data_IF_889739639392
#
_entry.id   IF_889739639392
#
_cell.length_a   1.000
_cell.length_b   1.000
_cell.length_c   1.000
_cell.angle_alpha   90.00
_cell.angle_beta   90.00
_cell.angle_gamma   90.00
#
_symmetry.space_group_name_H-M   'P 1'
#
loop_
_entity.id
_entity.type
_entity.pdbx_description
1 polymer ?
#
# COMPACT_ATOMS: atom_id res chain seq x y z
N UNK A 1 16.74 15.76 14.79
CA UNK A 1 15.74 15.47 15.61
C UNK A 1 16.51 14.70 16.91
N UNK A 2 16.51 15.19 17.90
CA UNK A 2 17.37 14.20 19.32
C UNK A 2 16.15 13.08 19.50
N UNK A 3 17.02 11.80 19.75
CA UNK A 3 16.38 11.44 20.12
C UNK A 3 15.60 10.92 21.51
N UNK A 4 14.73 10.60 21.38
CA UNK A 4 14.05 11.03 23.18
C UNK A 4 14.57 10.02 24.16
N UNK A 5 15.37 10.84 25.60
CA UNK A 5 16.54 10.41 26.44
C UNK A 5 15.70 8.43 26.74
N UNK A 6 14.82 8.46 26.63
CA UNK A 6 14.24 7.39 26.82
C UNK A 6 14.68 5.93 26.01
N UNK A 7 14.40 6.63 24.40
CA UNK A 7 14.83 5.59 23.37
C UNK A 7 15.86 4.53 23.54
N UNK A 8 15.40 3.14 23.12
CA UNK A 8 17.06 2.37 23.07
C UNK A 8 16.21 1.28 22.36
N UNK A 9 17.14 1.01 21.26
CA UNK A 9 17.08 -0.16 20.08
C UNK A 9 17.10 -1.47 20.97
N UNK A 10 16.02 -1.69 20.33
CA UNK A 10 15.87 -3.33 21.25
C UNK A 10 17.21 -4.64 20.58
N UNK A 11 17.58 -4.99 21.22
CA UNK A 11 18.46 -6.48 20.61
C UNK A 11 17.35 -7.45 20.80
N UNK A 12 18.01 -8.76 20.43
CA UNK A 12 17.29 -9.71 21.26
C UNK A 12 17.42 -10.24 22.36
N UNK A 13 18.88 -9.95 23.29
CA UNK A 13 18.81 -9.70 24.46
C UNK A 13 18.07 -8.60 25.15
N UNK A 14 18.02 -7.39 25.20
CA UNK A 14 17.56 -6.90 25.67
C UNK A 14 15.66 -6.80 25.60
N UNK A 15 15.49 -7.60 24.89
CA UNK A 15 14.09 -7.94 24.33
C UNK A 15 12.73 -8.21 25.19
N UNK A 16 13.33 -8.95 26.65
CA UNK A 16 12.90 -10.02 27.43
C UNK A 16 12.88 -8.58 28.37
N UNK A 17 13.68 -8.21 29.03
CA UNK A 17 13.79 -7.23 29.51
C UNK A 17 12.16 -6.16 29.39
N UNK A 18 12.33 -5.46 28.34
CA UNK A 18 11.75 -4.54 27.83
C UNK A 18 10.31 -5.08 28.04
N UNK A 19 9.40 -6.09 27.76
CA UNK A 19 8.72 -6.74 27.55
C UNK A 19 8.00 -7.35 28.49
N UNK A 20 8.75 -7.35 29.44
CA UNK A 20 8.32 -8.47 30.98
C UNK A 20 7.53 -7.82 31.53
N UNK A 21 7.21 -6.94 31.83
CA UNK A 21 6.28 -5.69 32.67
C UNK A 21 5.16 -5.63 31.76
N UNK A 22 4.90 -5.84 30.92
CA UNK A 22 3.48 -5.54 29.47
C UNK A 22 2.51 -6.60 29.74
N UNK A 23 1.75 -6.61 30.65
CA UNK A 23 0.11 -7.44 30.71
C UNK A 23 0.23 -8.47 29.89
N UNK A 24 -0.13 -7.66 28.25
CA UNK A 24 -0.42 -7.94 27.11
C UNK A 24 0.21 -8.86 26.64
N UNK A 25 1.37 -8.55 26.57
CA UNK A 25 2.27 -9.75 26.41
C UNK A 25 2.29 -10.54 27.13
N UNK A 26 2.65 -10.97 28.37
CA UNK A 26 2.52 -12.32 29.37
C UNK A 26 1.10 -12.89 28.89
N UNK A 27 -0.03 -12.44 28.93
CA UNK A 27 -1.53 -13.27 28.51
C UNK A 27 -1.26 -13.91 26.99
N UNK A 28 -0.69 -13.33 26.34
CA UNK A 28 -0.18 -13.67 24.69
C UNK A 28 0.84 -15.23 24.62
N UNK A 29 2.21 -14.47 25.23
CA UNK A 29 3.23 -15.25 25.15
C UNK A 29 3.89 -16.47 26.48
N UNK A 30 2.82 -15.54 27.34
CA UNK A 30 3.77 -16.03 29.24
C UNK A 30 4.45 -15.22 29.77
N UNK A 31 4.82 -15.17 31.02
CA UNK A 31 5.34 -13.83 31.72
C UNK A 31 6.99 -14.30 31.52
N UNK A 32 7.00 -15.25 31.81
CA UNK A 32 8.81 -15.27 31.96
C UNK A 32 9.83 -15.49 30.93
N UNK A 33 10.49 -14.25 30.57
CA UNK A 33 11.72 -14.12 29.41
C UNK A 33 12.36 -15.29 29.30
N UNK A 34 12.12 -16.07 30.08
CA UNK A 34 13.35 -16.87 29.78
C UNK A 34 13.19 -18.31 29.27
N UNK A 35 11.74 -18.11 28.87
CA UNK A 35 11.07 -19.70 28.02
C UNK A 35 10.57 -18.62 26.77
N UNK A 36 11.49 -17.55 26.53
CA UNK A 36 11.15 -17.01 25.29
C UNK A 36 11.81 -17.71 24.11
N UNK A 37 11.53 -17.61 22.82
CA UNK A 37 12.70 -17.64 21.86
C UNK A 37 12.64 -16.40 20.87
N UNK A 38 13.33 -15.66 20.84
CA UNK A 38 13.28 -14.17 20.10
C UNK A 38 14.04 -14.43 18.43
N UNK A 39 13.66 -14.09 17.42
CA UNK A 39 14.53 -14.35 16.28
C UNK A 39 14.03 -12.47 15.49
N UNK A 40 15.47 -12.25 15.39
CA UNK A 40 14.99 -10.44 13.97
C UNK A 40 14.58 -11.22 12.48
N UNK A 41 13.66 -10.27 12.12
CA UNK A 41 12.99 -10.74 10.89
C UNK A 41 14.09 -9.30 10.02
N UNK A 42 15.13 -9.91 8.97
CA UNK A 42 16.12 -9.07 8.58
C UNK A 42 15.70 -8.14 7.57
N UNK A 43 14.56 -8.53 6.99
CA UNK A 43 14.04 -7.39 5.78
C UNK A 43 13.61 -6.13 5.93
N UNK A 44 13.42 -5.25 7.02
CA UNK A 44 12.73 -4.34 7.25
C UNK A 44 13.77 -3.21 7.40
N UNK A 45 13.68 -2.13 6.29
CA UNK A 45 14.75 -0.90 5.77
C UNK A 45 14.65 0.20 6.92
N UNK A 46 13.16 0.01 7.90
CA UNK A 46 13.25 1.45 8.65
C UNK A 46 13.58 0.96 9.83
N UNK A 47 12.63 -0.50 10.65
CA UNK A 47 12.43 -0.69 11.52
C UNK A 47 12.88 -2.06 11.87
N UNK A 48 13.23 -1.98 13.40
CA UNK A 48 13.48 -3.31 13.40
C UNK A 48 12.24 -3.96 14.04
N UNK A 49 12.29 -5.56 13.25
CA UNK A 49 10.94 -6.46 13.33
C UNK A 49 11.40 -7.74 14.30
N UNK A 50 10.96 -7.99 15.23
CA UNK A 50 11.41 -9.56 16.13
C UNK A 50 9.97 -10.12 15.99
N UNK A 51 10.23 -11.29 16.02
CA UNK A 51 9.11 -13.02 16.51
C UNK A 51 9.25 -12.94 17.63
N UNK A 52 8.76 -13.02 18.71
CA UNK A 52 8.79 -13.77 20.14
C UNK A 52 7.91 -14.54 19.99
N UNK A 53 8.75 -15.80 20.22
CA UNK A 53 7.55 -16.96 20.69
C UNK A 53 7.88 -17.57 22.85
N UNK A 54 6.80 -17.47 22.67
CA UNK A 54 6.95 -17.96 24.37
C UNK A 54 5.90 -19.41 24.74
N UNK A 55 5.26 -19.97 25.52
CA UNK A 55 4.79 -21.15 25.52
C UNK A 55 3.76 -21.30 25.68
N UNK A 56 2.92 -19.99 25.64
CA UNK A 56 1.68 -20.09 24.98
C UNK A 56 0.87 -19.32 23.28
N UNK A 57 2.05 -18.79 22.53
CA UNK A 57 1.90 -18.42 21.65
C UNK A 57 3.01 -17.39 21.23
N UNK A 58 2.79 -16.92 20.20
CA UNK A 58 4.10 -15.96 19.66
C UNK A 58 3.06 -14.36 18.63
N UNK A 59 3.67 -13.62 19.23
CA UNK A 59 3.61 -11.88 18.90
C UNK A 59 5.16 -11.43 18.16
N UNK A 60 4.39 -10.00 17.10
CA UNK A 60 5.38 -9.46 16.57
C UNK A 60 5.73 -8.17 17.23
N UNK A 61 7.24 -8.06 17.42
CA UNK A 61 7.69 -6.34 18.37
C UNK A 61 8.19 -5.34 16.81
N UNK A 62 7.90 -4.88 16.30
CA UNK A 62 8.25 -3.85 15.88
C UNK A 62 8.67 -2.24 16.18
N UNK A 63 10.01 -2.01 16.24
CA UNK A 63 10.21 -0.81 16.79
C UNK A 63 11.21 0.07 15.97
N UNK A 64 10.25 1.35 15.58
CA UNK A 64 11.10 2.03 14.66
C UNK A 64 12.62 2.91 14.99
N UNK A 65 13.46 2.97 14.16
CA UNK A 65 14.67 3.31 13.62
C UNK A 65 14.74 4.55 13.40
N UNK A 66 15.97 5.28 13.88
CA UNK A 66 15.96 7.01 13.77
C UNK A 66 17.08 7.29 12.48
N UNK A 67 16.28 6.51 11.79
CA UNK A 67 17.31 6.70 10.29
C UNK A 67 16.86 5.26 9.34
N UNK A 68 17.21 5.43 7.97
CA UNK A 68 16.61 4.29 7.29
C UNK A 68 17.87 3.57 7.65
N UNK A 69 17.52 1.86 7.38
CA UNK A 69 18.86 0.93 7.72
C UNK A 69 19.76 0.97 6.67
N UNK A 70 18.95 1.52 5.34
CA UNK A 70 20.27 0.50 4.17
C UNK A 70 21.07 2.20 3.83
N UNK A 71 20.79 3.24 4.09
CA UNK A 71 21.72 4.47 4.40
C UNK A 71 22.39 4.80 5.86
N UNK A 72 22.14 4.31 6.71
CA UNK A 72 22.19 4.73 7.78
C UNK A 72 22.15 6.22 8.54
N UNK A 73 22.90 6.88 9.17
CA UNK A 73 22.41 7.99 10.05
C UNK A 73 22.72 9.18 8.91
N UNK A 74 22.78 9.22 7.37
CA UNK A 74 22.98 10.20 6.58
C UNK A 74 21.17 9.88 6.38
N UNK A 75 20.37 9.08 6.58
CA UNK A 75 18.83 9.83 6.33
C UNK A 75 18.07 9.63 7.14
N UNK A 76 18.35 10.59 8.27
CA UNK A 76 17.09 10.69 9.82
C UNK A 76 16.00 10.62 9.60
N UNK A 77 15.38 9.69 10.68
CA UNK A 77 13.97 9.59 10.21
C UNK A 77 13.50 9.65 11.74
N UNK A 78 12.05 10.31 11.91
CA UNK A 78 11.64 10.66 13.23
C UNK A 78 11.12 9.23 14.14
N UNK A 79 11.28 8.95 14.67
CA UNK A 79 10.82 7.81 15.96
C UNK A 79 8.86 8.00 15.77
N UNK A 80 8.35 9.01 15.84
CA UNK A 80 7.12 9.13 16.19
C UNK A 80 6.05 8.65 14.75
N UNK A 81 6.80 8.21 14.05
CA UNK A 81 6.30 7.70 12.70
C UNK A 81 5.53 5.97 13.60
N UNK A 82 5.96 5.42 14.27
CA UNK A 82 5.35 4.50 14.76
C UNK A 82 4.18 4.80 15.81
N UNK A 83 3.56 6.07 16.22
CA UNK A 83 2.36 6.31 16.81
C UNK A 83 1.58 6.71 15.44
N UNK A 84 1.78 6.99 14.41
CA UNK A 84 0.84 7.19 13.03
C UNK A 84 0.60 5.62 12.72
N UNK A 85 1.24 4.83 12.38
CA UNK A 85 1.54 3.43 12.49
C UNK A 85 0.40 2.58 13.05
N UNK A 86 0.92 2.99 14.35
CA UNK A 86 -0.24 2.40 15.58
C UNK A 86 -1.73 3.02 15.54
N UNK A 87 -1.79 4.13 14.97
CA UNK A 87 -2.88 4.63 14.77
C UNK A 87 -3.88 4.93 13.50
N UNK A 88 -2.89 4.47 12.57
CA UNK A 88 -3.75 3.67 11.37
C UNK A 88 -3.75 2.24 11.16
N UNK A 89 -3.18 1.24 12.15
CA UNK A 89 -3.78 -0.23 12.35
C UNK A 89 -5.14 -0.10 13.10
N UNK A 90 -4.59 0.83 14.40
CA UNK A 90 -6.23 0.81 15.51
C UNK A 90 -7.53 1.37 14.51
N UNK A 91 -7.21 2.57 13.76
CA UNK A 91 -8.21 2.54 12.40
C UNK A 91 -8.97 1.55 11.74
N UNK A 92 -7.97 1.07 10.80
CA UNK A 92 -8.51 0.15 9.93
C UNK A 92 -9.15 -1.24 10.48
N UNK A 93 -8.45 -1.61 11.85
CA UNK A 93 -9.23 -3.27 12.36
C UNK A 93 -10.51 -2.25 12.63
N UNK A 94 -10.60 -0.81 13.15
CA UNK A 94 -11.88 -0.56 13.80
C UNK A 94 -13.06 -0.72 12.40
N UNK A 95 -12.12 -0.22 11.55
CA UNK A 95 -13.14 0.33 9.62
C UNK A 95 -13.35 -1.65 9.02
N UNK A 96 -12.30 -2.44 9.13
CA UNK A 96 -12.93 -3.48 8.91
C UNK A 96 -12.16 -4.34 9.66
N UNK A 97 -12.97 -4.85 10.49
CA UNK A 97 -12.48 -6.12 11.61
C UNK A 97 -11.86 -7.50 10.97
N UNK A 98 -10.43 -7.84 11.64
CA UNK A 98 -9.74 -8.80 11.01
C UNK A 98 -9.35 -8.63 9.50
N UNK A 99 -8.98 -7.25 8.80
CA UNK A 99 -8.75 -7.21 7.69
C UNK A 99 -6.40 -6.57 7.89
N UNK A 100 -6.79 -6.25 9.55
CA UNK A 100 -5.19 -6.14 9.80
C UNK A 100 -4.62 -7.06 11.01
N UNK A 101 -3.46 -6.93 11.50
CA UNK A 101 -2.67 -7.29 12.87
C UNK A 101 -3.53 -7.02 13.96
N UNK A 102 -3.90 -7.40 14.89
CA UNK A 102 -4.22 -6.82 16.20
C UNK A 102 -3.12 -6.18 17.35
N UNK A 103 -3.67 -5.17 17.23
CA UNK A 103 -2.24 -4.32 17.89
C UNK A 103 -2.65 -5.10 19.59
N UNK A 104 -1.95 -5.24 20.62
CA UNK A 104 -1.52 -5.64 21.69
C UNK A 104 -1.21 -4.71 22.42
N UNK A 105 0.02 -3.62 22.25
CA UNK A 105 0.21 -2.56 23.20
C UNK A 105 1.01 -1.94 22.27
N UNK A 106 1.26 -0.48 22.81
CA UNK A 106 2.20 0.48 21.80
C UNK A 106 2.55 1.35 23.15
N UNK A 107 3.89 1.37 22.91
CA UNK A 107 4.68 2.38 23.75
C UNK A 107 5.77 3.20 22.79
N UNK A 108 5.09 4.88 22.97
CA UNK A 108 5.46 5.88 22.71
C UNK A 108 6.76 6.03 22.70
N UNK A 109 7.53 6.26 23.86
CA UNK A 109 8.71 6.42 24.21
C UNK A 109 10.07 5.84 24.03
N UNK A 110 9.30 4.38 23.19
CA UNK A 110 10.45 3.60 22.62
C UNK A 110 9.88 3.00 21.12
N UNK A 111 8.90 3.97 20.44
CA UNK A 111 8.25 3.81 19.59
C UNK A 111 8.55 2.28 18.54
N UNK A 112 7.74 1.56 19.79
CA UNK A 112 7.71 0.03 20.18
C UNK A 112 5.96 -0.44 19.79
N UNK A 113 5.36 -1.12 18.87
CA UNK A 113 4.23 -1.56 18.50
C UNK A 113 4.38 -3.24 19.06
N UNK A 114 3.76 -3.97 19.38
CA UNK A 114 3.34 -5.20 19.88
C UNK A 114 2.65 -5.97 19.14
N UNK A 115 2.19 -6.67 18.35
CA UNK A 115 1.13 -6.86 17.17
C UNK A 115 1.44 -8.35 17.38
N UNK A 116 -0.22 -8.96 16.51
CA UNK A 116 -0.42 -10.07 16.29
C UNK A 116 0.98 -10.93 15.31
N UNK A 117 1.06 -11.92 15.68
CA UNK A 117 1.93 -12.82 14.21
C UNK A 117 1.20 -13.54 13.68
N UNK A 118 1.24 -13.17 12.35
CA UNK A 118 0.28 -13.71 10.94
C UNK A 118 1.46 -14.82 11.01
N UNK A 119 0.53 -16.34 11.34
CA UNK A 119 0.97 -17.51 10.87
C UNK A 119 -0.28 -18.04 10.37
N UNK A 120 -0.05 -19.37 9.41
CA UNK A 120 0.99 -19.22 8.13
C UNK A 120 1.04 -18.50 7.19
N UNK A 121 0.66 -16.97 7.39
CA UNK A 121 0.94 -15.92 6.18
C UNK A 121 2.62 -15.80 5.72
N UNK A 122 2.35 -15.75 3.96
CA UNK A 122 3.42 -15.51 3.71
C UNK A 122 3.46 -14.07 2.98
N UNK A 123 4.17 -12.97 2.90
CA UNK A 123 4.22 -11.47 1.95
C UNK A 123 3.51 -12.00 0.39
N UNK A 124 2.40 -11.68 0.26
CA UNK A 124 1.50 -11.94 -1.10
C UNK A 124 2.72 -11.81 -2.38
N UNK A 125 3.61 -10.38 -2.27
CA UNK A 125 4.32 -10.73 -3.55
C UNK A 125 5.64 -11.44 -3.47
N UNK A 126 5.46 -12.34 -2.41
CA UNK A 126 6.71 -13.33 -2.34
C UNK A 126 5.67 -14.66 -3.56
N UNK A 127 4.67 -14.94 -2.83
CA UNK A 127 3.85 -15.77 -3.60
C UNK A 127 2.82 -15.29 -5.27
N UNK A 128 3.05 -14.33 -5.30
CA UNK A 128 2.45 -14.12 -7.21
C UNK A 128 4.42 -14.16 -7.48
N UNK A 129 5.48 -13.97 -7.25
CA UNK A 129 6.94 -14.43 -7.46
C UNK A 129 6.63 -15.81 -8.01
N UNK A 130 6.05 -16.42 -6.64
CA UNK A 130 6.08 -18.17 -6.99
C UNK A 130 5.22 -18.90 -7.57
N UNK A 131 3.96 -18.07 -7.91
CA UNK A 131 2.68 -19.06 -8.73
C UNK A 131 2.10 -18.90 -7.75
N UNK A 132 1.97 -18.84 -6.51
CA UNK A 132 0.82 -18.69 -5.42
C UNK A 132 -0.31 -18.09 -5.90
N UNK A 133 -1.55 -18.76 -6.23
CA UNK A 133 -2.99 -18.40 -6.43
C UNK A 133 -3.58 -18.21 -4.62
N UNK A 134 -4.06 -17.28 -4.46
CA UNK A 134 -4.93 -16.99 -3.10
C UNK A 134 -6.38 -16.30 -3.60
N UNK A 135 -7.14 -17.44 -2.89
CA UNK A 135 -8.38 -17.55 -3.32
C UNK A 135 -9.42 -16.48 -2.64
N UNK A 136 -10.28 -15.97 -3.20
CA UNK A 136 -10.88 -14.65 -2.73
C UNK A 136 -10.26 -13.52 -2.75
N UNK A 137 -8.56 -13.25 -2.92
CA UNK A 137 -7.99 -12.48 -3.10
C UNK A 137 -8.92 -11.00 -3.20
N UNK A 138 -8.92 -10.86 -5.07
CA UNK A 138 -9.55 -9.63 -5.11
C UNK A 138 -10.99 -9.20 -4.40
N UNK A 139 -11.20 -10.13 -3.66
CA UNK A 139 -13.01 -9.71 -3.02
C UNK A 139 -12.23 -8.76 -1.64
N UNK A 140 -11.23 -9.67 -0.95
CA UNK A 140 -10.96 -9.17 0.28
C UNK A 140 -10.16 -8.01 -0.01
N UNK A 141 -9.24 -7.19 -0.86
CA UNK A 141 -8.77 -6.21 -1.30
C UNK A 141 -9.67 -5.01 -1.89
N UNK A 142 -10.56 -5.47 -2.34
CA UNK A 142 -11.50 -4.39 -2.87
C UNK A 142 -12.29 -4.16 -1.64
N UNK A 143 -12.91 -5.16 -0.42
CA UNK A 143 -13.07 -4.83 0.27
C UNK A 143 -13.20 -4.25 0.82
N UNK A 144 -11.87 -4.22 1.29
CA UNK A 144 -10.97 -3.44 2.48
C UNK A 144 -10.39 -2.09 2.10
N UNK A 145 -10.25 -2.00 0.68
CA UNK A 145 -10.13 -0.50 0.56
C UNK A 145 -11.75 0.53 1.15
N UNK A 146 -13.00 -0.36 0.03
CA UNK A 146 -13.90 0.57 0.27
C UNK A 146 -14.39 0.59 1.17
N UNK A 147 -14.08 -0.64 2.75
CA UNK A 147 -14.50 -0.02 4.12
C UNK A 147 -13.51 1.37 4.44
N UNK A 148 -12.60 1.01 4.38
CA UNK A 148 -11.09 2.11 5.09
C UNK A 148 -11.51 3.34 4.28
N UNK A 149 -11.93 3.57 2.92
CA UNK A 149 -11.90 4.63 1.81
C UNK A 149 -13.34 5.02 2.74
N UNK A 150 -14.57 4.81 2.44
CA UNK A 150 -15.60 5.14 2.70
C UNK A 150 -15.88 5.39 4.52
N UNK A 151 -15.64 4.45 4.94
CA UNK A 151 -16.25 5.04 6.96
C UNK A 151 -14.30 5.60 7.33
N UNK A 152 -13.27 6.43 6.58
CA UNK A 152 -12.15 7.04 7.02
C UNK A 152 -12.67 8.52 6.23
N UNK A 153 -13.78 8.75 5.58
CA UNK A 153 -14.41 9.84 4.96
C UNK A 153 -15.61 10.69 5.56
N UNK A 154 -15.94 11.55 4.98
CA UNK A 154 -16.88 12.52 5.58
C UNK A 154 -18.50 12.21 4.84
N UNK A 155 -18.56 10.97 4.18
CA UNK A 155 -19.37 10.04 3.91
C UNK A 155 -20.18 9.67 5.03
N UNK A 156 -19.18 9.13 6.00
CA UNK A 156 -18.95 7.91 7.18
C UNK A 156 -18.77 8.85 8.76
N UNK A 157 -17.91 9.75 8.28
CA UNK A 157 -17.82 10.10 9.56
C UNK A 157 -18.01 11.57 10.24
N UNK A 158 -18.51 12.23 11.31
CA UNK A 158 -18.83 13.43 11.83
C UNK A 158 -17.86 14.19 11.69
N UNK A 159 -17.88 15.92 11.31
CA UNK A 159 -17.20 16.73 10.95
C UNK A 159 -15.90 17.06 11.88
N UNK A 160 -16.23 16.64 13.26
CA UNK A 160 -15.10 16.96 14.23
C UNK A 160 -14.56 16.37 14.42
N UNK A 161 -14.95 14.34 14.35
CA UNK A 161 -14.14 13.40 14.63
C UNK A 161 -13.12 13.45 13.09
N UNK A 162 -13.51 13.67 12.09
CA UNK A 162 -12.69 13.89 10.58
C UNK A 162 -11.74 14.63 10.78
N UNK A 163 -12.08 16.13 11.42
CA UNK A 163 -10.95 17.49 11.33
C UNK A 163 -10.09 17.14 12.31
N UNK A 164 -10.68 16.43 13.65
CA UNK A 164 -9.20 15.94 14.59
C UNK A 164 -8.51 14.68 14.01
N UNK A 165 -9.43 13.63 13.31
CA UNK A 165 -8.13 13.12 12.77
C UNK A 165 -7.32 13.96 11.24
N UNK A 166 -7.52 14.30 11.00
CA UNK A 166 -7.10 14.92 9.96
C UNK A 166 -6.00 15.81 10.27
N UNK A 167 -6.29 16.63 11.43
CA UNK A 167 -5.12 17.65 12.43
C UNK A 167 -3.77 16.21 12.73
N UNK A 168 -4.99 15.34 13.27
CA UNK A 168 -3.79 14.23 14.16
C UNK A 168 -2.52 13.83 12.80
N UNK A 169 -3.38 13.27 11.50
CA UNK A 169 -2.70 12.30 10.32
C UNK A 169 -1.64 13.63 9.81
N UNK A 170 -1.97 14.48 9.85
CA UNK A 170 -1.05 16.38 9.52
C UNK A 170 0.42 16.38 10.32
N UNK A 171 0.72 15.45 11.16
CA UNK A 171 1.82 15.57 11.68
C UNK A 171 2.84 14.41 11.28
N UNK A 172 2.20 13.50 10.42
CA UNK A 172 3.17 12.09 9.98
C UNK A 172 3.88 13.06 8.27
N UNK A 173 4.88 13.60 8.72
CA UNK A 173 5.73 14.60 7.43
C UNK A 173 6.35 13.63 7.05
N UNK A 174 7.33 13.98 7.37
CA UNK A 174 8.48 12.80 6.79
C UNK A 174 8.68 11.45 6.30
N UNK A 175 7.05 10.67 6.65
CA UNK A 175 7.32 9.88 5.73
C UNK A 175 6.40 9.75 4.45
N UNK A 176 5.33 10.67 4.08
CA UNK A 176 4.84 11.30 3.55
C UNK A 176 5.88 11.84 2.39
N UNK A 177 6.50 12.51 2.73
CA UNK A 177 7.17 13.57 1.59
C UNK A 177 8.35 12.67 1.47
N UNK A 178 8.45 11.53 1.51
CA UNK A 178 9.38 10.34 0.83
C UNK A 178 8.32 9.86 -0.26
N UNK A 179 7.20 9.83 -0.45
CA UNK A 179 6.35 9.69 -1.37
C UNK A 179 6.28 10.77 -2.31
N UNK A 180 5.97 12.37 -1.66
CA UNK A 180 5.89 13.14 -2.63
C UNK A 180 7.38 13.08 -3.77
N UNK A 181 8.70 12.92 -2.69
CA UNK A 181 9.71 12.60 -3.98
C UNK A 181 9.92 11.98 -4.30
N UNK A 182 9.99 10.32 -4.16
CA UNK A 182 10.17 9.01 -4.77
C UNK A 182 8.74 8.84 -5.62
N UNK A 183 8.08 9.29 -5.53
CA UNK A 183 6.83 8.59 -6.28
C UNK A 183 6.38 9.19 -7.35
N UNK A 184 6.38 11.08 -7.07
CA UNK A 184 6.15 12.04 -8.42
C UNK A 184 6.83 12.94 -8.44
N UNK A 185 7.89 12.93 -8.05
CA UNK A 185 9.15 13.99 -8.41
C UNK A 185 10.25 13.00 -9.19
N UNK A 186 11.06 12.40 -8.43
CA UNK A 186 12.22 11.78 -8.87
C UNK A 186 12.51 10.97 -9.77
N UNK A 187 11.33 10.09 -9.94
CA UNK A 187 11.45 9.22 -11.80
C UNK A 187 11.35 10.26 -13.14
N UNK A 188 10.94 11.89 -12.79
CA UNK A 188 10.79 12.33 -13.95
C UNK A 188 12.15 13.27 -14.27
N UNK A 189 12.97 13.41 -13.45
CA UNK A 189 13.72 13.89 -14.09
C UNK A 189 15.06 12.84 -13.39
N UNK A 190 16.64 14.00 -13.16
CA UNK A 190 17.82 12.98 -13.27
C UNK A 190 18.03 13.17 -11.78
N UNK A 191 17.38 12.49 -10.33
CA UNK A 191 17.46 12.39 -9.23
C UNK A 191 18.53 11.76 -8.55
N UNK A 192 19.58 11.90 -8.14
CA UNK A 192 20.28 11.29 -7.56
C UNK A 192 20.42 9.86 -7.43
N UNK A 193 19.61 9.34 -6.55
CA UNK A 193 19.10 8.28 -6.47
C UNK A 193 18.65 7.12 -7.67
N UNK A 194 17.96 7.47 -8.39
CA UNK A 194 17.27 6.79 -9.48
C UNK A 194 18.34 6.23 -10.41
N UNK A 195 18.06 4.81 -10.73
CA UNK A 195 18.55 3.86 -11.40
C UNK A 195 17.16 3.29 -12.33
N UNK A 196 17.69 2.57 -13.08
CA UNK A 196 16.73 1.44 -14.00
C UNK A 196 17.87 0.82 -14.86
N UNK A 197 17.17 -0.32 -15.47
CA UNK A 197 17.63 -1.33 -16.03
C UNK A 197 18.45 -0.93 -17.39
N UNK A 198 19.76 -1.35 -17.65
CA UNK A 198 20.51 -1.00 -18.94
C UNK A 198 19.86 -0.96 -20.09
N UNK A 199 19.93 0.09 -21.18
CA UNK A 199 18.86 0.09 -21.98
C UNK A 199 17.34 0.89 -22.33
N UNK A 200 17.15 1.15 -21.02
CA UNK A 200 15.92 1.85 -20.69
C UNK A 200 16.18 3.59 -21.27
N UNK A 201 17.39 3.44 -21.48
CA UNK A 201 17.45 5.10 -21.53
C UNK A 201 16.86 5.77 -22.67
N UNK A 202 16.25 5.19 -24.12
CA UNK A 202 15.53 5.73 -24.77
C UNK A 202 14.23 6.51 -24.34
N UNK A 203 13.46 5.41 -23.60
CA UNK A 203 12.35 5.16 -22.96
C UNK A 203 12.39 6.08 -21.71
N UNK A 204 13.12 6.41 -21.05
CA UNK A 204 13.14 7.09 -20.00
C UNK A 204 13.45 8.32 -20.25
N UNK A 205 14.10 8.99 -21.32
CA UNK A 205 14.32 9.84 -22.02
C UNK A 205 13.33 10.50 -22.67
N UNK A 206 12.25 9.85 -23.18
CA UNK A 206 11.09 9.78 -23.55
C UNK A 206 9.80 10.71 -22.84
N UNK A 207 9.81 9.60 -21.15
CA UNK A 207 9.33 10.39 -20.03
C UNK A 207 9.73 11.64 -19.29
N UNK A 208 11.19 11.66 -19.46
CA UNK A 208 11.17 13.18 -18.98
C UNK A 208 11.38 13.72 -19.48
N UNK A 209 11.63 13.96 -20.60
CA UNK A 209 11.45 14.96 -22.03
C UNK A 209 9.70 15.28 -22.29
N UNK A 210 8.86 14.30 -21.64
CA UNK A 210 7.41 14.86 -21.81
C UNK A 210 6.80 15.39 -20.99
N UNK A 211 6.45 16.80 -21.65
CA UNK A 211 5.66 17.86 -20.37
C UNK A 211 4.66 17.73 -19.97
N UNK A 212 3.97 17.29 -20.97
CA UNK A 212 2.29 16.39 -20.53
C UNK A 212 1.88 15.66 -19.78
N UNK A 213 2.98 14.98 -19.64
CA UNK A 213 2.99 13.92 -18.75
C UNK A 213 3.86 14.30 -17.20
N UNK A 214 4.44 15.40 -17.07
CA UNK A 214 4.95 15.72 -16.27
C UNK A 214 4.00 16.80 -15.41
N UNK A 215 3.34 17.49 -16.13
CA UNK A 215 2.03 18.29 -15.47
C UNK A 215 0.69 17.10 -15.32
N UNK A 216 0.60 16.22 -15.73
CA UNK A 216 0.27 15.21 -15.31
C UNK A 216 0.15 14.84 -13.86
N UNK A 217 1.14 14.53 -14.08
CA UNK A 217 1.94 13.74 -12.56
C UNK A 217 2.11 14.94 -11.19
N UNK A 218 2.44 15.99 -11.99
CA UNK A 218 2.25 17.07 -11.03
C UNK A 218 0.71 17.59 -10.11
N UNK A 219 -0.48 17.18 -11.54
CA UNK A 219 -1.76 17.63 -10.84
C UNK A 219 -2.43 16.29 -9.50
N UNK A 220 -1.71 15.31 -9.87
CA UNK A 220 -1.65 13.99 -9.06
C UNK A 220 -0.99 14.11 -7.82
N UNK A 221 0.21 15.33 -7.83
CA UNK A 221 0.83 15.18 -6.61
C UNK A 221 -0.17 16.72 -5.66
N UNK A 222 -0.31 17.31 -6.70
CA UNK A 222 -1.28 18.70 -5.99
C UNK A 222 -2.59 17.44 -5.29
N UNK A 223 -3.09 16.75 -5.65
CA UNK A 223 -4.53 15.81 -5.01
C UNK A 223 -3.52 15.26 -3.85
N UNK A 224 -2.74 14.71 -3.96
CA UNK A 224 -1.84 13.54 -2.96
C UNK A 224 -1.88 15.06 -1.53
N UNK A 225 -1.58 15.70 -1.79
CA UNK A 225 -0.59 16.54 -0.75
C UNK A 225 -1.90 18.11 -0.45
N UNK A 226 -3.06 17.56 -0.68
CA UNK A 226 -3.92 18.69 -0.23
C UNK A 226 -5.25 17.96 -0.21
N UNK A 227 -5.84 17.28 -0.84
CA UNK A 227 -6.84 16.13 -0.61
C UNK A 227 -6.95 15.56 0.62
N UNK A 228 -7.70 15.63 1.74
CA UNK A 228 -8.10 14.97 3.37
C UNK A 228 -9.19 14.08 2.76
N UNK A 229 -9.59 13.54 1.92
CA UNK A 229 -10.94 12.84 1.38
C UNK A 229 -10.60 11.32 1.95
N UNK A 230 -9.87 10.86 2.64
CA UNK A 230 -10.05 10.08 3.42
C UNK A 230 -8.86 9.33 3.96
N UNK A 231 -8.67 8.30 5.14
CA UNK A 231 -7.18 8.29 5.42
C UNK A 231 -6.66 6.88 4.93
N UNK A 232 -5.40 7.02 3.92
CA UNK A 232 -4.93 6.20 3.15
C UNK A 232 -3.99 5.32 4.22
N UNK A 233 -3.55 4.13 3.78
CA UNK A 233 -2.42 3.48 3.57
C UNK A 233 -1.19 4.07 3.83
N UNK A 234 -1.17 4.60 2.38
CA UNK A 234 0.17 5.66 1.87
C UNK A 234 1.02 4.77 0.92
N UNK A 235 1.14 3.32 1.40
CA UNK A 235 1.90 2.59 0.41
C UNK A 235 1.39 1.12 0.48
N UNK A 236 0.08 0.93 -0.03
CA UNK A 236 -0.76 -0.51 -0.42
C UNK A 236 -0.42 -0.69 -1.40
N UNK A 237 0.74 -1.97 -1.41
CA UNK A 237 0.87 -3.31 -2.33
C UNK A 237 1.49 -4.12 -1.90
N UNK A 238 1.69 -5.23 -2.74
CA UNK A 238 1.74 -6.85 -2.72
C UNK A 238 2.61 -6.78 -1.31
N UNK A 239 4.10 -6.06 -1.04
CA UNK A 239 4.61 -6.81 -0.01
C UNK A 239 4.08 -5.87 1.44
N UNK A 240 2.90 -5.15 1.50
CA UNK A 240 2.15 -4.39 2.15
C UNK A 240 1.35 -5.56 2.57
N UNK A 241 1.18 -6.81 2.32
CA UNK A 241 -0.01 -7.81 2.38
C UNK A 241 0.74 -9.20 2.10
N UNK A 242 0.28 -9.92 3.87
CA UNK A 242 0.19 -11.10 3.51
C UNK A 242 -0.94 -12.38 3.67
N UNK A 243 -0.68 -13.23 3.12
CA UNK A 243 -1.45 -14.27 2.62
C UNK A 243 -1.48 -15.71 3.14
N UNK A 244 -2.23 -16.70 3.30
CA UNK A 244 -2.04 -18.22 2.84
C UNK A 244 -3.23 -18.25 1.66
N UNK A 245 -3.58 -19.33 1.58
CA UNK A 245 -4.47 -19.82 0.44
C UNK A 245 -5.91 -19.52 0.29
N UNK A 246 -6.37 -18.85 1.23
CA UNK A 246 -7.56 -18.31 1.35
C UNK A 246 -7.89 -17.26 2.06
N UNK A 247 -7.09 -16.69 3.04
CA UNK A 247 -7.06 -15.09 4.35
C UNK A 247 -6.00 -14.35 3.96
N UNK A 248 -6.18 -13.11 3.70
CA UNK A 248 -5.15 -12.19 3.53
C UNK A 248 -5.39 -10.83 4.94
N UNK A 249 -4.17 -10.43 5.26
CA UNK A 249 -4.29 -9.36 5.90
C UNK A 249 -3.43 -8.21 5.22
N UNK A 250 -3.81 -6.95 5.54
CA UNK A 250 -2.73 -5.74 5.64
C UNK A 250 -2.12 -5.30 6.40
N UNK A 251 -0.82 -4.80 6.14
CA UNK A 251 0.31 -4.86 7.29
C UNK A 251 1.12 -3.77 6.87
N UNK A 252 1.61 -2.82 7.92
CA UNK A 252 2.54 -1.86 7.47
C UNK A 252 2.12 -0.31 7.02
N UNK A 253 1.25 0.27 7.59
CA UNK A 253 0.39 1.55 7.19
C UNK A 253 1.32 2.69 7.71
N UNK A 254 2.75 2.44 7.58
CA UNK A 254 3.45 3.93 8.35
C UNK A 254 3.50 5.04 7.45
N UNK A 255 2.97 4.76 6.24
CA UNK A 255 2.85 5.99 5.41
C UNK A 255 1.43 6.78 4.74
N UNK A 256 0.72 6.47 6.11
CA UNK A 256 -0.55 6.93 6.77
C UNK A 256 -0.37 8.62 6.64
N UNK A 257 -1.35 8.51 5.78
CA UNK A 257 -1.88 9.97 5.57
C UNK A 257 -3.65 10.17 5.28
N UNK A 258 -4.20 11.78 5.51
CA UNK A 258 -5.07 11.76 4.84
C UNK A 258 -5.16 12.02 3.83
N UNK A 259 -5.38 11.83 2.01
CA UNK A 259 -5.56 11.84 0.77
C UNK A 259 -6.69 11.68 0.45
N UNK A 260 -6.22 11.28 -1.33
CA UNK A 260 -7.62 10.82 -2.13
C UNK A 260 -8.16 9.67 -2.17
N UNK A 261 -9.39 9.20 -1.99
CA UNK A 261 -10.42 7.89 -2.13
C UNK A 261 -9.29 6.98 -3.21
N UNK A 262 -8.92 7.23 -4.31
CA UNK A 262 -8.63 6.42 -5.70
C UNK A 262 -6.95 6.39 -5.18
N UNK A 263 -6.50 6.81 -3.96
CA UNK A 263 -4.93 6.42 -4.01
C UNK A 263 -4.28 5.18 -4.33
N UNK A 264 -4.53 4.48 -2.79
CA UNK A 264 -4.70 3.11 -1.94
C UNK A 264 -4.85 1.95 -3.64
N UNK A 265 -6.42 1.99 -3.62
CA UNK A 265 -6.71 1.08 -4.88
C UNK A 265 -5.75 1.28 -5.84
N UNK A 266 -5.27 2.52 -6.52
CA UNK A 266 -4.38 2.47 -7.90
C UNK A 266 -3.31 1.90 -7.52
N UNK A 267 -2.39 2.24 -6.41
CA UNK A 267 -0.73 1.79 -5.65
C UNK A 267 -0.90 0.15 -5.95
N UNK A 268 -2.27 0.14 -5.69
CA UNK A 268 -2.35 -1.50 -5.50
C UNK A 268 -2.82 -2.38 -6.90
N UNK A 269 -3.46 -1.94 -7.40
CA UNK A 269 -3.55 -2.27 -8.91
C UNK A 269 -2.38 -2.47 -9.83
N UNK A 270 -1.37 -1.26 -9.79
CA UNK A 270 0.16 -1.12 -10.15
C UNK A 270 0.81 -2.28 -10.16
N UNK A 271 0.64 -2.71 -8.94
CA UNK A 271 1.57 -4.25 -8.14
C UNK A 271 1.09 -4.92 -8.83
N UNK A 272 -0.45 -5.01 -9.24
CA UNK A 272 -0.35 -6.21 -9.68
C UNK A 272 -0.20 -6.54 -11.22
N UNK A 273 -0.48 -4.94 -11.89
CA UNK A 273 0.21 -4.96 -13.41
C UNK A 273 1.57 -5.20 -13.10
N UNK A 274 2.71 -5.40 -12.74
CA UNK A 274 3.67 -5.62 -12.38
C UNK A 274 4.15 -6.77 -12.35
N UNK A 275 3.30 -7.50 -11.40
CA UNK A 275 3.30 -8.73 -11.44
C UNK A 275 2.87 -9.63 -12.67
N UNK A 276 2.09 -9.14 -13.30
CA UNK A 276 1.56 -9.87 -14.14
C UNK A 276 2.38 -9.52 -15.54
N UNK A 277 3.07 -8.50 -15.63
CA UNK A 277 4.38 -8.27 -16.44
C UNK A 277 5.50 -9.24 -16.45
N UNK A 278 5.91 -9.23 -15.07
CA UNK A 278 7.07 -10.22 -14.63
C UNK A 278 6.53 -11.31 -14.89
N UNK A 279 5.81 -12.16 -15.23
CA UNK A 279 5.61 -13.53 -15.31
C UNK A 279 6.08 -14.07 -16.21
N UNK A 280 6.24 -13.77 -17.45
CA UNK A 280 7.43 -14.27 -18.31
C UNK A 280 8.68 -15.10 -18.17
N UNK A 281 8.95 -14.20 -16.92
CA UNK A 281 10.52 -14.35 -16.31
C UNK A 281 10.44 -15.36 -15.13
N UNK A 282 8.87 -15.48 -14.37
CA UNK A 282 8.89 -16.60 -13.66
C UNK A 282 8.26 -17.87 -13.75
N UNK A 283 7.61 -17.85 -15.33
CA UNK A 283 6.89 -19.13 -15.33
C UNK A 283 6.89 -19.89 -16.72
N UNK A 284 6.69 -21.23 -16.24
CA UNK A 284 6.91 -21.83 -17.66
C UNK A 284 5.81 -21.76 -18.91
N UNK A 285 6.13 -21.78 -20.04
CA UNK A 285 4.87 -21.68 -21.03
C UNK A 285 3.45 -22.42 -21.09
N UNK A 286 3.71 -23.40 -20.12
CA UNK A 286 2.81 -24.53 -19.96
C UNK A 286 1.43 -23.46 -18.47
N UNK A 287 2.62 -22.89 -17.58
CA UNK A 287 1.68 -22.18 -16.42
C UNK A 287 1.25 -20.49 -17.28
N UNK A 288 1.99 -20.13 -17.67
CA UNK A 288 2.38 -18.83 -17.82
C UNK A 288 0.32 -17.87 -17.77
N UNK A 289 0.05 -18.52 -18.89
CA UNK A 289 -1.13 -17.95 -19.41
C UNK A 289 -2.08 -18.20 -18.44
N UNK A 290 -2.53 -19.11 -17.71
CA UNK A 290 -3.36 -19.93 -16.81
C UNK A 290 -3.02 -18.60 -15.57
N UNK A 291 -1.74 -18.31 -15.00
CA UNK A 291 -1.54 -17.32 -13.73
C UNK A 291 -1.60 -15.81 -14.21
N UNK A 292 -0.89 -15.35 -15.84
CA UNK A 292 -1.55 -14.24 -16.05
C UNK A 292 -3.15 -13.61 -15.98
N UNK A 293 -4.06 -14.56 -16.25
CA UNK A 293 -5.16 -14.32 -17.00
C UNK A 293 -5.72 -14.42 -14.74
N UNK A 294 -5.29 -15.29 -13.92
CA UNK A 294 -5.88 -15.10 -13.01
C UNK A 294 -4.82 -13.65 -12.53
N UNK A 295 -4.37 -13.02 -12.21
CA UNK A 295 -3.75 -11.67 -12.03
C UNK A 295 -5.05 -11.18 -12.59
N UNK A 296 -5.23 -10.77 -13.25
CA UNK A 296 -6.03 -9.72 -14.64
C UNK A 296 -7.84 -9.80 -13.50
N UNK A 297 -7.69 -11.07 -13.28
CA UNK A 297 -8.94 -11.38 -12.97
C UNK A 297 -9.36 -11.16 -11.03
N UNK A 298 -8.08 -11.27 -10.59
CA UNK A 298 -8.25 -10.60 -9.21
C UNK A 298 -8.01 -8.90 -9.48
N UNK A 299 -7.35 -8.43 -10.27
CA UNK A 299 -7.89 -6.87 -10.50
C UNK A 299 -9.14 -6.51 -10.49
N UNK A 300 -9.77 -7.13 -11.63
CA UNK A 300 -11.30 -7.38 -12.03
C UNK A 300 -11.75 -7.46 -10.91
N UNK A 301 -12.10 -8.50 -10.01
CA UNK A 301 -12.49 -8.41 -8.79
C UNK A 301 -12.45 -7.27 -7.89
N UNK A 302 -10.96 -7.02 -7.52
CA UNK A 302 -11.00 -5.79 -6.64
C UNK A 302 -11.27 -4.60 -7.10
N UNK A 303 -11.54 -4.24 -7.96
CA UNK A 303 -12.49 -3.21 -8.39
C UNK A 303 -14.01 -3.52 -8.07
N UNK A 304 -14.42 -4.76 -9.09
CA UNK A 304 -15.93 -5.00 -9.02
C UNK A 304 -16.58 -4.85 -6.94
N UNK A 305 -15.87 -5.86 -6.19
CA UNK A 305 -15.77 -5.82 -4.93
C UNK A 305 -15.69 -4.25 -4.25
N UNK A 306 -14.81 -3.41 -4.27
CA UNK A 306 -15.07 -2.11 -4.08
C UNK A 306 -15.96 -1.38 -4.38
N UNK A 307 -16.78 -1.20 -5.75
CA UNK A 307 -17.87 -0.97 -5.86
C UNK A 307 -19.13 -1.53 -4.75
N UNK A 308 -19.02 -2.57 -5.45
CA UNK A 308 -20.20 -2.97 -4.79
C UNK A 308 -20.51 -2.83 -3.18
N UNK A 309 -19.06 -2.86 -2.59
CA UNK A 309 -19.05 -2.65 -1.15
C UNK A 309 -19.23 -1.23 -1.05
N UNK A 310 -18.57 -0.20 -1.74
CA UNK A 310 -18.68 1.04 -1.12
C UNK A 310 -19.89 1.49 -1.94
N UNK A 311 -21.03 0.77 -2.48
CA UNK A 311 -22.59 1.36 -2.75
C UNK A 311 -23.33 1.24 -1.66
N UNK A 312 -23.01 -0.61 -0.99
CA UNK A 312 -23.67 -0.75 0.09
C UNK A 312 -23.41 -0.03 1.05
N UNK A 313 -22.34 0.14 1.47
CA UNK A 313 -22.08 1.52 2.52
C UNK A 313 -22.65 2.40 2.01
N UNK A 314 -22.49 3.34 1.20
CA UNK A 314 -23.48 4.66 0.57
C UNK A 314 -25.08 4.05 0.82
N UNK A 315 -25.44 3.24 0.82
CA UNK A 315 -27.01 3.11 1.29
C UNK A 315 -27.19 2.59 2.51
N UNK A 316 -26.08 2.39 3.11
CA UNK A 316 -26.29 2.10 4.89
C UNK A 316 -25.51 2.66 6.00
N UNK A 317 -24.52 3.22 5.16
CA UNK A 317 -23.81 4.16 6.40
C UNK A 317 -23.19 5.31 6.02
N UNK A 318 -23.94 6.31 5.17
CA UNK A 318 -23.54 6.81 4.80
C UNK A 318 -24.45 8.27 6.01
N UNK A 319 -23.65 8.70 7.28
CA UNK A 319 -23.89 9.07 8.52
C UNK A 319 -23.32 10.39 8.50
N UNK A 320 -22.31 10.90 7.60
CA UNK A 320 -21.06 12.48 7.39
C UNK A 320 -22.06 13.21 6.85
N UNK A 321 -21.42 14.29 6.62
CA UNK A 321 -21.84 15.53 5.64
C UNK A 321 -21.96 15.28 4.53
N UNK A 322 -21.25 14.66 3.86
CA UNK A 322 -21.07 14.58 2.37
C UNK A 322 -22.57 13.98 1.77
N UNK A 323 -23.40 14.39 1.15
CA UNK A 323 -24.67 13.85 0.69
C UNK A 323 -25.59 13.40 1.27
N UNK A 324 -25.68 13.97 2.62
CA UNK A 324 -26.80 13.39 3.39
C UNK A 324 -28.30 13.00 2.78
N UNK A 325 -28.35 12.04 3.84
CA UNK A 325 -30.07 11.35 3.47
C UNK A 325 -30.93 12.96 3.07
N UNK A 326 -30.63 13.86 3.83
CA UNK A 326 -31.87 14.88 4.11
C UNK A 326 -31.96 15.74 3.00
N UNK A 327 -30.76 15.51 1.89
CA UNK A 327 -30.45 16.25 0.53
C UNK A 327 -30.91 15.64 -0.19
N UNK A 328 -31.45 14.37 -0.33
CA UNK A 328 -31.61 13.60 -1.32
C UNK A 328 -33.04 12.69 -0.81
N UNK A 329 -32.84 11.57 -0.58
CA UNK A 329 -34.14 10.81 0.03
C UNK A 329 -35.17 11.07 0.46
N UNK A 330 -35.00 11.97 1.98
CA UNK A 330 -36.06 13.18 2.50
C UNK A 330 -36.62 13.76 1.43
N UNK A 331 -36.23 14.04 0.49
CA UNK A 331 -36.78 15.08 -0.23
C UNK A 331 -37.42 14.52 -1.87
N UNK A 332 -37.29 12.67 -1.70
CA UNK A 332 -38.21 12.13 -2.31
C UNK A 332 -37.44 12.12 -3.78
N UNK A 333 -35.76 12.13 -3.60
CA UNK A 333 -34.55 12.12 -4.74
C UNK A 333 -34.01 10.75 -4.58
N UNK A 334 -33.50 10.42 -5.41
CA UNK A 334 -32.37 9.10 -5.46
C UNK A 334 -31.19 9.56 -5.19
N UNK A 335 -29.96 9.00 -4.75
CA UNK A 335 -28.84 9.87 -4.53
C UNK A 335 -27.54 8.38 -5.08
N UNK A 336 -28.31 7.59 -6.13
CA UNK A 336 -27.75 6.36 -6.70
C UNK A 336 -26.32 7.05 -7.93
N UNK A 337 -27.27 7.89 -8.71
CA UNK A 337 -26.08 8.55 -9.87
C UNK A 337 -24.93 9.21 -9.11
N UNK A 338 -25.33 9.76 -8.00
CA UNK A 338 -23.94 10.27 -7.08
C UNK A 338 -23.28 9.72 -6.62
N UNK A 339 -23.39 8.61 -6.10
CA UNK A 339 -22.76 7.84 -5.61
C UNK A 339 -22.06 6.91 -7.08
N UNK A 340 -22.97 6.94 -7.82
CA UNK A 340 -22.04 6.52 -9.85
C UNK A 340 -21.06 7.09 -9.68
N UNK A 341 -21.52 8.56 -9.95
CA UNK A 341 -20.24 9.67 -10.32
C UNK A 341 -19.04 10.09 -9.60
N UNK A 342 -19.15 9.61 -8.73
CA UNK A 342 -17.94 9.29 -7.35
C UNK A 342 -17.55 8.36 -7.69
N UNK A 343 -17.60 6.73 -7.66
CA UNK A 343 -16.88 6.09 -8.11
C UNK A 343 -16.09 6.25 -9.61
N UNK A 344 -16.88 6.67 -10.21
CA UNK A 344 -15.66 7.06 -11.82
C UNK A 344 -15.04 7.70 -11.44
N UNK A 345 -15.39 9.01 -10.61
CA UNK A 345 -14.13 9.43 -10.19
C UNK A 345 -12.95 8.78 -9.11
N UNK A 346 -13.15 8.06 -8.48
CA UNK A 346 -12.46 7.36 -7.86
C UNK A 346 -11.24 6.71 -8.60
N UNK A 347 -12.47 5.90 -9.90
CA UNK A 347 -11.73 4.70 -10.94
C UNK A 347 -10.15 5.61 -11.74
N UNK A 348 -10.70 6.47 -12.15
CA UNK A 348 -10.05 7.88 -12.74
C UNK A 348 -8.40 8.12 -12.15
N UNK A 349 -8.79 8.40 -11.02
CA UNK A 349 -7.86 8.56 -10.14
C UNK A 349 -7.12 7.39 -10.25
N UNK A 350 -7.64 6.50 -9.34
CA UNK A 350 -6.84 5.10 -9.73
C UNK A 350 -6.12 5.06 -10.14
N UNK A 351 -6.40 5.00 -11.59
CA UNK A 351 -5.45 5.07 -13.03
C UNK A 351 -4.24 5.76 -13.45
N UNK A 352 -4.59 7.01 -12.71
CA UNK A 352 -3.31 7.90 -12.48
C UNK A 352 -2.45 7.44 -12.01
N UNK A 353 -2.57 7.12 -10.68
CA UNK A 353 -1.92 6.71 -9.30
C UNK A 353 -1.03 5.57 -9.97
N UNK A 354 -1.90 4.60 -10.29
CA UNK A 354 -1.73 3.37 -10.91
C UNK A 354 -0.49 3.16 -11.73
N UNK A 355 -0.46 4.19 -13.13
CA UNK A 355 0.72 4.46 -13.99
C UNK A 355 1.75 5.46 -13.08
N UNK A 356 1.57 6.20 -12.18
CA UNK A 356 2.56 6.93 -11.81
C UNK A 356 3.47 5.72 -10.93
N UNK A 357 2.66 4.90 -9.87
CA UNK A 357 3.75 3.82 -9.02
C UNK A 357 4.28 2.97 -10.08
N UNK A 358 3.69 2.70 -11.49
CA UNK A 358 4.38 1.77 -12.11
C UNK A 358 5.67 2.69 -12.80
N UNK A 359 5.49 3.84 -13.04
CA UNK A 359 6.94 4.61 -12.88
C UNK A 359 7.96 4.12 -11.85
N UNK A 360 7.48 5.15 -10.50
CA UNK A 360 8.17 4.72 -9.70
C UNK A 360 9.19 3.71 -9.12
N UNK A 361 8.43 2.02 -9.40
CA UNK A 361 8.95 0.93 -9.17
C UNK A 361 10.02 0.83 -10.12
N UNK A 362 10.35 1.18 -11.58
CA UNK A 362 10.79 1.25 -12.47
C UNK A 362 12.07 2.11 -12.19
N UNK A 363 11.84 3.33 -11.85
CA UNK A 363 12.78 4.39 -12.22
C UNK A 363 13.79 5.07 -11.00
N UNK A 364 12.87 4.87 -9.58
CA UNK A 364 13.52 5.79 -8.51
C UNK A 364 14.06 4.73 -7.79
N UNK A 365 14.42 4.77 -6.22
CA UNK A 365 14.73 3.84 -5.43
C UNK A 365 14.43 2.75 -4.77
N UNK A 366 12.94 2.70 -4.90
CA UNK A 366 12.86 1.07 -4.86
C UNK A 366 12.30 0.74 -5.34
N UNK A 367 12.99 -0.34 -6.15
CA UNK A 367 12.08 -1.30 -7.49
C UNK A 367 11.19 -2.32 -6.61
N UNK A 368 10.52 -2.80 -7.76
CA UNK A 368 9.98 -4.14 -6.76
C UNK A 368 10.49 -5.19 -7.55
N UNK A 369 10.54 -5.98 -6.52
CA UNK A 369 11.33 -7.39 -6.64
C UNK A 369 10.78 -8.52 -7.59
N UNK A 370 9.38 -8.27 -8.22
CA UNK A 370 8.78 -8.62 -9.39
C UNK A 370 9.98 -8.77 -10.69
N UNK A 371 10.63 -7.24 -11.15
CA UNK A 371 11.48 -7.28 -11.98
C UNK A 371 13.15 -7.55 -11.16
N UNK A 372 13.06 -7.22 -9.88
CA UNK A 372 14.37 -7.18 -9.71
C UNK A 372 14.84 -8.58 -9.48
N UNK A 373 14.41 -9.57 -9.74
CA UNK A 373 14.87 -11.48 -9.55
C UNK A 373 15.08 -11.40 -10.98
N UNK A 374 14.56 -10.71 -11.98
CA UNK A 374 14.75 -11.42 -13.58
C UNK A 374 16.33 -11.02 -13.46
N UNK A 375 16.83 -12.60 -13.86
CA UNK A 375 18.44 -12.49 -14.65
C UNK A 375 18.66 -12.51 -15.85
N UNK A 376 17.57 -12.51 -16.73
CA UNK A 376 17.40 -12.14 -18.01
C UNK A 376 17.53 -10.68 -18.45
N UNK A 377 18.51 -9.78 -18.74
CA UNK A 377 18.16 -8.69 -18.59
C UNK A 377 17.70 -8.08 -19.90
N UNK A 378 17.59 -9.06 -20.99
CA UNK A 378 16.92 -8.42 -21.76
C UNK A 378 15.64 -9.04 -22.49
N UNK A 379 15.06 -9.98 -21.65
CA UNK A 379 14.11 -9.71 -21.01
C UNK A 379 13.53 -8.60 -19.82
N UNK A 380 14.16 -8.92 -19.08
CA UNK A 380 13.75 -7.49 -17.79
C UNK A 380 13.33 -6.20 -18.43
N UNK A 381 14.18 -5.68 -19.29
CA UNK A 381 13.88 -4.73 -19.96
C UNK A 381 13.19 -4.43 -20.64
N UNK A 382 13.01 -5.96 -21.58
CA UNK A 382 11.47 -5.63 -22.09
C UNK A 382 10.08 -5.45 -21.72
N UNK A 383 10.05 -6.08 -20.37
CA UNK A 383 9.10 -6.14 -19.59
C UNK A 383 9.03 -4.69 -19.26
N UNK A 384 9.77 -4.05 -17.98
CA UNK A 384 9.99 -2.90 -17.91
C UNK A 384 9.56 -1.68 -18.66
N UNK A 385 9.72 -2.02 -19.97
CA UNK A 385 9.69 -1.05 -20.95
C UNK A 385 7.87 -1.17 -21.48
N UNK A 386 7.41 -2.18 -21.45
CA UNK A 386 5.96 -2.51 -21.46
C UNK A 386 5.30 -1.80 -20.02
N UNK A 387 5.91 -2.09 -18.89
CA UNK A 387 5.28 -1.14 -17.73
C UNK A 387 5.46 0.11 -17.95
N UNK A 388 6.53 0.74 -18.21
CA UNK A 388 6.95 2.09 -18.33
C UNK A 388 5.90 2.90 -18.94
N UNK A 389 5.54 2.14 -20.33
CA UNK A 389 4.96 2.45 -21.37
C UNK A 389 3.33 2.95 -21.40
N UNK A 390 3.13 1.52 -20.81
CA UNK A 390 1.46 1.58 -20.07
C UNK A 390 1.21 2.92 -19.18
N UNK A 391 2.07 2.73 -18.21
CA UNK A 391 2.10 3.65 -16.97
C UNK A 391 1.76 5.07 -17.45
N UNK A 392 2.46 5.15 -19.28
CA UNK A 392 2.30 6.78 -19.28
C UNK A 392 1.08 6.60 -20.27
N UNK A 393 0.54 5.90 -20.62
CA UNK A 393 -1.32 6.01 -20.86
C UNK A 393 -2.09 6.16 -19.92
N UNK A 394 -1.54 5.42 -18.55
CA UNK A 394 -2.41 5.25 -18.03
C UNK A 394 -2.71 7.00 -17.34
N UNK A 395 -1.61 7.61 -16.98
CA UNK A 395 -1.12 8.62 -16.10
C UNK A 395 -1.83 9.92 -17.54
N UNK A 396 -1.78 9.88 -18.55
CA UNK A 396 -2.34 10.19 -19.89
C UNK A 396 -3.34 10.59 -19.83
N UNK A 397 -4.41 9.75 -19.31
CA UNK A 397 -5.79 9.61 -20.28
C UNK A 397 -6.21 8.72 -19.37
N UNK A 398 -6.63 8.70 -17.76
CA UNK A 398 -6.55 7.90 -16.96
C UNK A 398 -8.23 7.50 -17.24
N UNK A 399 -9.16 8.44 -17.09
CA UNK A 399 -10.25 8.07 -18.04
C UNK A 399 -11.04 7.67 -19.01
N UNK A 400 -10.12 7.38 -19.91
CA UNK A 400 -10.25 6.39 -20.93
C UNK A 400 -9.95 5.08 -20.19
N UNK A 401 -9.40 4.41 -19.48
CA UNK A 401 -8.84 3.28 -18.86
C UNK A 401 -9.84 3.08 -17.35
N UNK A 402 -10.74 4.16 -16.47
CA UNK A 402 -11.58 4.08 -15.75
C UNK A 402 -12.56 2.32 -15.79
N UNK A 403 -12.72 2.25 -16.90
CA UNK A 403 -13.16 0.58 -16.31
C UNK A 403 -12.80 -0.59 -16.58
N UNK A 404 -12.87 -1.88 -15.73
CA UNK A 404 -12.14 -2.89 -15.35
C UNK A 404 -12.06 -3.26 -16.96
N UNK A 405 -13.01 -3.74 -17.48
CA UNK A 405 -12.61 -4.42 -18.94
C UNK A 405 -11.67 -3.06 -19.78
N UNK A 406 -11.80 -1.98 -20.13
CA UNK A 406 -10.62 -1.19 -20.22
C UNK A 406 -8.89 -1.30 -20.02
N UNK A 407 -8.88 -1.32 -18.85
CA UNK A 407 -7.66 -1.75 -18.50
C UNK A 407 -7.16 -2.83 -18.32
N UNK A 408 -7.87 -4.54 -18.66
CA UNK A 408 -6.98 -5.78 -18.77
C UNK A 408 -7.04 -5.58 -20.55
N UNK A 409 -8.60 -4.86 -21.24
CA UNK A 409 -7.73 -4.93 -22.63
C UNK A 409 -6.57 -4.17 -22.83
N UNK A 410 -6.02 -2.90 -22.06
CA UNK A 410 -5.12 -2.65 -22.08
C UNK A 410 -3.80 -3.14 -21.57
N UNK A 411 -3.68 -4.00 -20.52
CA UNK A 411 -2.97 -4.45 -20.28
C UNK A 411 -2.35 -5.89 -21.25
N UNK A 412 -3.74 -6.81 -21.47
CA UNK A 412 -3.16 -7.51 -22.63
C UNK A 412 -2.54 -7.12 -24.22
N UNK A 413 -3.06 -5.80 -24.18
CA UNK A 413 -2.32 -5.37 -25.61
C UNK A 413 -1.23 -4.44 -25.33
N UNK A 414 -0.25 -4.63 -24.22
CA UNK A 414 0.68 -4.00 -23.94
C UNK A 414 1.77 -5.56 -23.77
N UNK A 415 1.09 -6.35 -22.90
CA UNK A 415 1.65 -8.10 -22.75
C UNK A 415 2.07 -8.80 -24.41
N UNK A 416 1.36 -8.38 -25.77
CA UNK A 416 1.21 -8.47 -26.73
C UNK A 416 2.40 -7.53 -27.48
N UNK A 417 2.24 -6.53 -26.92
CA UNK A 417 3.40 -5.41 -28.04
C UNK A 417 4.56 -5.99 -28.24
N UNK A 418 5.56 -6.25 -29.81
CA UNK A 418 6.48 -6.34 -29.91
C UNK A 418 7.00 -4.83 -29.29
N UNK A 419 8.05 -5.46 -28.81
CA UNK A 419 9.07 -4.06 -28.11
C UNK A 419 10.49 -4.59 -27.94
N UNK A 420 11.67 -3.83 -28.54
CA UNK A 420 12.57 -3.96 -29.37
C UNK A 420 13.79 -4.44 -27.79
#
# INVERSE_FOLDING_TARGET
MDTPDLYRPLTPETLGERLSGISAVADRIGADPSDWTVREVGDGNLNLVFIVEGPKGTIIVKQALPYVRLVGDSWPLPLYRALYENHALVRQAARDPGAVPEVYHFDEDQALIVMEFLSPHKILRRKLIDGEKVAGLGTFLGTFCARTAFRGSELSMKSADKKADVSLFAGNVEIPAITEALVFTDPYYSAEMNHHTEGLDPVVADLRTNAKLKAKVQRFLMKFASNTETMVHGDLHSGSIMSTDSDSRVIDPEFVQYGPLGFDIGMLTANFLMAYFSQPAHRSAETLDDFQEWVLSVIAETFSSFEAEFTRLWNTERTGMLYPASLFEDQGQASDFACAGLLQEIRNEAMGYCGIEMHRRTLSLAHNADFEEIEDKQLKRRLETRNLLMGADLILSPESYGSTDALVKLARQFNKKDIP
#
